data_IF_570159416767
#
_entry.id   IF_570159416767
#
_cell.length_a   1.000
_cell.length_b   1.000
_cell.length_c   1.000
_cell.angle_alpha   90.00
_cell.angle_beta   90.00
_cell.angle_gamma   90.00
#
_symmetry.space_group_name_H-M   'P 1'
#
loop_
_entity.id
_entity.type
_entity.pdbx_description
1 polymer ?
#
# COMPACT_ATOMS: atom_id res chain seq x y z
N UNK A 1 -32.01 -0.92 -0.21
CA UNK A 1 -31.79 0.67 -0.94
C UNK A 1 -30.60 0.57 -1.60
N UNK A 2 -30.92 0.80 -2.96
CA UNK A 2 -29.59 0.03 -3.68
C UNK A 2 -28.44 1.87 -3.19
N UNK A 3 -27.22 1.78 -3.36
CA UNK A 3 -26.01 2.85 -2.56
C UNK A 3 -26.51 4.04 -3.71
N UNK A 4 -26.53 5.06 -3.34
CA UNK A 4 -26.55 6.37 -4.36
C UNK A 4 -25.31 6.29 -4.74
N UNK A 5 -25.07 6.48 -6.58
CA UNK A 5 -24.35 6.17 -7.32
C UNK A 5 -23.27 6.98 -6.78
N UNK A 6 -21.81 6.78 -6.99
CA UNK A 6 -20.73 7.76 -6.97
C UNK A 6 -20.91 8.85 -7.84
N UNK A 7 -20.51 10.30 -7.74
CA UNK A 7 -20.54 10.91 -8.04
C UNK A 7 -19.26 11.41 -8.31
N UNK A 8 -18.53 10.52 -9.85
CA UNK A 8 -17.40 11.32 -10.35
C UNK A 8 -17.30 12.50 -11.40
N UNK A 9 -16.21 13.27 -12.05
CA UNK A 9 -16.46 14.04 -12.82
C UNK A 9 -16.24 12.73 -14.15
N UNK A 10 -16.57 13.54 -15.65
CA UNK A 10 -16.08 12.85 -16.95
C UNK A 10 -14.27 13.10 -16.60
N UNK A 11 -13.81 12.24 -16.99
CA UNK A 11 -12.31 11.74 -17.33
C UNK A 11 -11.64 12.98 -17.63
N UNK A 12 -11.84 13.75 -18.80
CA UNK A 12 -11.14 14.75 -19.21
C UNK A 12 -11.25 15.78 -18.49
N UNK A 13 -12.21 16.05 -17.20
CA UNK A 13 -12.59 16.99 -16.37
C UNK A 13 -11.20 16.72 -14.96
N UNK A 14 -11.21 15.40 -14.44
CA UNK A 14 -10.91 14.98 -13.76
C UNK A 14 -9.11 14.84 -14.25
N UNK A 15 -9.09 14.34 -15.40
CA UNK A 15 -7.76 14.88 -15.64
C UNK A 15 -6.80 16.41 -15.30
N UNK A 16 -7.60 17.36 -16.21
CA UNK A 16 -7.60 18.36 -16.21
C UNK A 16 -7.51 19.51 -14.66
N UNK A 17 -7.61 18.69 -14.18
CA UNK A 17 -7.52 18.87 -12.14
C UNK A 17 -6.53 18.36 -11.40
N UNK A 18 -5.86 17.68 -11.97
CA UNK A 18 -4.46 16.75 -11.24
C UNK A 18 -3.62 18.14 -11.05
N UNK A 19 -3.10 18.32 -10.10
CA UNK A 19 -2.17 19.22 -9.82
C UNK A 19 -0.92 19.11 -10.36
N UNK A 20 -0.43 20.53 -11.07
CA UNK A 20 0.49 20.58 -11.72
C UNK A 20 1.85 20.41 -10.54
N UNK A 21 2.18 20.60 -9.83
CA UNK A 21 2.95 20.82 -8.71
C UNK A 21 2.40 19.65 -7.77
N UNK A 22 3.51 19.19 -7.16
CA UNK A 22 3.91 18.49 -5.63
C UNK A 22 3.18 19.38 -4.93
N UNK A 23 2.05 18.52 -3.92
CA UNK A 23 1.74 19.27 -2.66
C UNK A 23 2.98 19.53 -1.70
N UNK A 24 2.86 21.29 -1.53
CA UNK A 24 4.20 21.87 -0.56
C UNK A 24 4.41 20.97 0.35
N UNK A 25 4.89 20.14 1.18
CA UNK A 25 5.44 19.94 2.74
C UNK A 25 6.36 20.94 2.99
N UNK A 26 4.96 21.63 4.00
CA UNK A 26 5.97 22.37 5.10
C UNK A 26 6.84 21.69 6.15
N UNK A 27 7.23 20.68 6.27
CA UNK A 27 8.19 20.20 7.30
C UNK A 27 9.28 19.38 6.47
N UNK A 28 8.64 18.51 5.45
CA UNK A 28 9.09 17.15 4.82
C UNK A 28 9.67 18.16 3.31
N UNK A 29 11.08 18.66 3.47
CA UNK A 29 11.56 19.36 2.18
C UNK A 29 12.68 18.23 1.36
N UNK A 30 13.10 17.59 2.23
CA UNK A 30 13.86 16.29 0.96
C UNK A 30 13.95 15.29 1.66
N UNK A 31 13.49 13.60 1.31
CA UNK A 31 13.44 12.13 1.51
C UNK A 31 14.31 11.84 1.21
N UNK A 32 14.92 10.63 2.67
CA UNK A 32 16.08 10.13 2.71
C UNK A 32 16.00 9.21 3.69
N UNK A 33 16.66 8.01 3.81
CA UNK A 33 16.20 6.58 4.26
C UNK A 33 17.32 5.92 4.63
N UNK A 34 17.15 5.42 6.18
CA UNK A 34 18.61 5.66 7.39
C UNK A 34 18.70 4.46 6.92
N UNK A 35 20.15 3.97 6.90
CA UNK A 35 20.93 2.22 6.87
C UNK A 35 21.31 2.30 8.42
N UNK A 36 21.36 1.28 9.22
CA UNK A 36 21.70 0.26 10.35
C UNK A 36 22.37 -0.77 10.28
N UNK A 37 23.60 -0.53 10.40
CA UNK A 37 24.46 -1.55 9.98
C UNK A 37 24.81 -2.73 11.23
N UNK A 38 24.48 -2.01 12.14
CA UNK A 38 24.75 -3.08 13.43
C UNK A 38 22.92 -3.23 14.52
N UNK A 39 22.06 -4.02 14.01
CA UNK A 39 20.79 -4.19 14.44
C UNK A 39 20.72 -5.00 15.84
N UNK A 40 20.35 -4.23 16.84
CA UNK A 40 19.88 -4.39 17.45
C UNK A 40 18.80 -5.84 18.56
N UNK A 41 19.55 -7.02 17.88
CA UNK A 41 18.03 -8.00 17.77
C UNK A 41 17.78 -8.10 19.11
N UNK A 42 17.56 -7.59 19.86
CA UNK A 42 17.75 -7.92 21.43
C UNK A 42 16.83 -6.49 21.92
N UNK A 43 15.85 -6.02 20.82
CA UNK A 43 15.32 -4.90 21.16
C UNK A 43 13.54 -5.01 21.85
N UNK A 44 12.88 -4.68 22.72
CA UNK A 44 11.78 -5.33 23.38
C UNK A 44 10.71 -5.26 22.73
N UNK A 45 10.72 -4.89 21.49
CA UNK A 45 9.36 -5.25 20.46
C UNK A 45 9.77 -6.15 19.17
N UNK A 46 11.18 -7.03 19.43
CA UNK A 46 11.41 -7.78 17.86
C UNK A 46 11.63 -7.39 16.58
N UNK A 47 11.63 -7.52 15.93
CA UNK A 47 11.79 -6.35 14.35
C UNK A 47 12.07 -8.20 13.40
N UNK A 48 12.85 -7.41 12.31
CA UNK A 48 12.47 -8.60 11.05
C UNK A 48 13.94 -7.50 10.28
N UNK A 49 14.36 -8.35 9.36
CA UNK A 49 15.80 -7.86 8.42
C UNK A 49 15.25 -6.83 7.59
N UNK A 50 13.51 -7.13 6.90
CA UNK A 50 13.47 -5.92 6.59
C UNK A 50 12.94 -4.77 7.26
N UNK A 51 12.28 -4.99 8.16
CA UNK A 51 11.53 -3.54 8.87
C UNK A 51 12.65 -3.08 9.95
N UNK A 52 13.80 -3.66 10.20
CA UNK A 52 14.29 -3.47 11.28
C UNK A 52 14.30 -3.87 13.00
N UNK A 53 15.33 -3.31 13.84
CA UNK A 53 14.94 -3.25 15.06
C UNK A 53 15.01 -2.49 15.84
N UNK A 54 14.07 -1.37 15.27
CA UNK A 54 14.14 0.25 16.06
C UNK A 54 13.59 0.01 17.69
N UNK A 55 13.91 0.78 18.44
CA UNK A 55 13.06 0.95 19.58
C UNK A 55 12.41 2.15 19.48
N UNK A 56 11.48 2.41 20.24
CA UNK A 56 10.41 3.52 20.66
C UNK A 56 10.92 4.96 20.06
N UNK A 57 12.37 4.93 20.88
CA UNK A 57 13.26 6.33 20.97
C UNK A 57 13.38 6.71 19.39
N UNK A 58 14.19 5.12 18.48
CA UNK A 58 14.21 5.43 17.36
C UNK A 58 13.20 5.63 16.25
N UNK A 59 11.74 5.02 16.66
CA UNK A 59 10.65 5.28 16.12
C UNK A 59 10.61 6.76 15.79
N UNK A 60 10.45 7.19 16.75
CA UNK A 60 10.15 8.60 16.75
C UNK A 60 11.30 9.60 16.40
N UNK A 61 12.88 9.27 16.34
CA UNK A 61 13.76 10.31 15.83
C UNK A 61 13.77 9.26 14.49
N UNK A 62 13.21 8.87 13.93
CA UNK A 62 12.72 8.14 12.26
C UNK A 62 11.91 9.03 11.29
N UNK A 63 11.51 9.95 11.88
CA UNK A 63 10.81 11.09 11.46
C UNK A 63 11.80 11.98 10.57
N UNK A 64 13.20 11.75 11.02
CA UNK A 64 14.18 12.68 10.46
C UNK A 64 14.83 11.69 9.26
N UNK A 65 15.79 12.33 8.37
CA UNK A 65 15.53 11.78 7.12
C UNK A 65 16.91 11.60 6.81
N UNK A 66 17.91 10.37 6.07
CA UNK A 66 18.42 10.32 5.26
C UNK A 66 19.22 8.84 4.45
N UNK A 67 19.63 8.95 3.18
CA UNK A 67 20.17 7.99 2.03
C UNK A 67 19.22 6.29 1.43
N UNK A 68 18.76 6.10 0.50
CA UNK A 68 18.56 5.06 -0.06
C UNK A 68 19.06 3.01 0.54
N UNK A 69 18.12 2.43 0.68
CA UNK A 69 18.46 0.62 0.59
C UNK A 69 18.73 0.16 -0.52
N UNK A 70 19.58 -0.29 -0.20
CA UNK A 70 20.42 -1.47 -1.36
C UNK A 70 19.94 -2.75 -1.29
N UNK A 71 20.58 -3.70 -2.21
CA UNK A 71 20.00 -5.08 -2.24
C UNK A 71 20.06 -6.39 -1.31
N UNK A 72 19.53 -6.53 -1.22
CA UNK A 72 19.47 -8.23 0.15
C UNK A 72 19.25 -7.65 1.34
N UNK A 73 18.22 -6.66 1.66
CA UNK A 73 17.39 -6.15 2.56
C UNK A 73 16.14 -7.00 2.86
N UNK A 74 15.41 -7.50 1.91
CA UNK A 74 14.91 -8.69 1.78
C UNK A 74 13.73 -7.90 0.58
N UNK A 75 12.50 -8.96 0.35
CA UNK A 75 11.83 -8.23 -0.74
C UNK A 75 12.85 -7.07 -1.96
N UNK A 76 13.81 -8.39 -2.25
CA UNK A 76 14.34 -7.65 -4.02
C UNK A 76 13.85 -7.70 -4.84
N UNK A 77 13.77 -7.11 -5.88
CA UNK A 77 13.42 -7.08 -7.28
C UNK A 77 14.50 -7.14 -8.65
N UNK A 78 14.09 -7.61 -9.40
CA UNK A 78 14.66 -7.30 -11.12
C UNK A 78 15.42 -5.98 -11.30
N UNK A 79 16.28 -5.87 -11.67
CA UNK A 79 17.09 -4.44 -12.33
C UNK A 79 16.41 -3.93 -12.94
N UNK A 80 15.78 -4.54 -14.45
CA UNK A 80 14.82 -4.10 -15.37
C UNK A 80 13.52 -3.65 -14.47
N UNK A 81 12.93 -4.11 -13.53
CA UNK A 81 11.87 -4.02 -13.62
C UNK A 81 12.12 -2.32 -12.12
N UNK A 82 13.04 -2.40 -11.47
CA UNK A 82 13.42 -1.31 -10.71
C UNK A 82 13.25 -0.01 -11.53
N UNK A 83 14.28 -0.23 -12.72
CA UNK A 83 14.26 1.05 -13.99
C UNK A 83 12.99 1.00 -14.66
N UNK A 84 12.13 -0.02 -14.43
CA UNK A 84 11.32 0.70 -15.35
C UNK A 84 9.83 1.74 -14.53
N UNK A 85 10.26 1.14 -12.93
CA UNK A 85 9.28 1.56 -11.83
C UNK A 85 10.11 3.29 -11.85
N UNK A 86 11.02 3.24 -11.51
CA UNK A 86 11.92 4.92 -11.52
C UNK A 86 10.93 5.14 -12.69
N UNK A 87 10.79 5.09 -14.18
CA UNK A 87 10.42 5.74 -15.09
C UNK A 87 8.91 6.35 -14.69
N UNK A 88 8.02 6.05 -13.85
CA UNK A 88 6.74 5.84 -13.47
C UNK A 88 6.64 7.51 -12.57
N UNK A 89 6.29 9.09 -13.18
CA UNK A 89 6.19 9.72 -12.35
C UNK A 89 4.66 10.61 -12.08
N UNK A 90 3.50 10.24 -12.81
CA UNK A 90 2.24 10.79 -12.29
C UNK A 90 1.46 10.43 -11.62
N UNK A 91 0.96 9.15 -11.83
CA UNK A 91 -0.05 7.95 -11.41
C UNK A 91 0.69 6.60 -11.50
N UNK A 92 0.49 6.03 -10.74
CA UNK A 92 0.94 4.61 -10.50
C UNK A 92 -0.23 3.94 -9.60
N UNK A 93 -0.93 3.15 -10.08
CA UNK A 93 -2.09 1.74 -9.50
C UNK A 93 -1.03 0.68 -9.21
N UNK A 94 -1.06 0.63 -8.02
CA UNK A 94 -0.48 -0.92 -7.91
C UNK A 94 -1.42 -2.04 -7.34
N UNK A 95 -1.31 -3.12 -7.29
CA UNK A 95 -1.73 -4.02 -6.57
C UNK A 95 -0.66 -5.13 -5.66
N UNK A 96 -1.05 -6.31 -4.90
CA UNK A 96 -0.28 -7.26 -4.79
C UNK A 96 -0.65 -8.79 -4.97
N UNK A 97 -0.26 -9.74 -5.16
CA UNK A 97 -0.83 -11.09 -4.97
C UNK A 97 0.44 -11.77 -4.29
N UNK A 98 0.12 -12.56 -3.26
CA UNK A 98 1.15 -13.07 -2.74
C UNK A 98 0.46 -14.65 -2.08
N UNK A 99 1.14 -15.62 -1.79
CA UNK A 99 1.09 -16.90 -1.60
C UNK A 99 -0.31 -17.95 -1.97
N UNK A 100 -0.99 -17.48 -2.73
CA UNK A 100 -1.89 -17.88 -3.51
C UNK A 100 -2.50 -17.22 -4.52
N UNK A 101 -2.84 -18.39 -5.55
CA UNK A 101 -2.89 -17.91 -7.12
C UNK A 101 -4.58 -17.82 -7.45
N UNK A 102 -5.59 -16.38 -7.78
CA UNK A 102 -7.15 -16.84 -8.09
C UNK A 102 -7.37 -15.66 -9.56
N UNK A 103 -8.25 -15.46 -9.79
CA UNK A 103 -8.33 -14.62 -11.00
C UNK A 103 -8.02 -13.16 -10.63
N UNK A 104 -7.24 -12.79 -11.86
CA UNK A 104 -6.42 -11.50 -11.92
C UNK A 104 -7.48 -10.62 -12.34
N UNK A 105 -8.37 -9.57 -11.50
CA UNK A 105 -8.96 -8.26 -12.14
C UNK A 105 -8.47 -7.52 -12.92
N UNK A 106 -8.93 -7.63 -13.92
CA UNK A 106 -8.56 -6.47 -15.39
C UNK A 106 -9.04 -4.84 -14.58
N UNK A 107 -8.97 -3.92 -15.09
CA UNK A 107 -8.79 -2.68 -14.65
C UNK A 107 -9.96 -2.22 -16.04
N UNK A 108 -11.46 -1.76 -16.17
CA UNK A 108 -12.33 -1.83 -16.70
C UNK A 108 -12.61 0.12 -16.84
N UNK A 109 -12.83 0.41 -17.88
CA UNK A 109 -13.37 1.64 -17.82
C UNK A 109 -12.08 2.93 -17.69
N UNK A 110 -10.73 2.34 -18.26
CA UNK A 110 -9.61 3.28 -18.47
C UNK A 110 -9.59 3.86 -19.51
N UNK A 111 -9.31 5.50 -19.82
CA UNK A 111 -9.33 5.63 -21.00
C UNK A 111 -7.71 5.59 -21.45
N UNK A 112 -7.54 5.84 -22.91
CA UNK A 112 -6.55 5.75 -23.59
C UNK A 112 -5.74 6.40 -23.16
N UNK A 113 -5.58 8.05 -22.70
CA UNK A 113 -4.80 8.67 -22.20
C UNK A 113 -4.38 7.90 -20.56
N UNK A 114 -4.80 7.75 -19.90
CA UNK A 114 -4.42 6.92 -18.84
C UNK A 114 -3.63 5.53 -18.83
N UNK A 115 -4.01 4.82 -19.87
CA UNK A 115 -2.96 3.61 -20.45
C UNK A 115 -1.91 3.89 -20.58
N UNK A 116 -1.40 4.98 -20.91
CA UNK A 116 -0.59 5.65 -21.45
C UNK A 116 0.10 6.09 -20.24
N UNK A 117 -0.06 6.99 -19.56
CA UNK A 117 0.15 7.66 -18.68
C UNK A 117 0.51 7.40 -17.16
N UNK A 118 -0.20 6.17 -16.70
CA UNK A 118 -0.59 5.34 -15.74
C UNK A 118 0.52 4.21 -15.61
N UNK A 119 1.14 4.31 -14.81
CA UNK A 119 2.01 2.78 -14.10
C UNK A 119 1.01 1.63 -13.82
N UNK A 120 0.62 0.53 -14.21
CA UNK A 120 -0.13 -0.42 -13.71
C UNK A 120 0.76 -1.41 -13.53
N UNK A 121 0.93 -1.34 -12.11
CA UNK A 121 1.97 -2.27 -10.79
C UNK A 121 1.42 -3.66 -10.51
N UNK A 122 1.68 -4.50 -10.70
CA UNK A 122 0.94 -6.38 -9.83
C UNK A 122 2.61 -6.99 -9.61
N UNK A 123 2.28 -6.78 -7.86
CA UNK A 123 3.64 -7.46 -7.22
C UNK A 123 3.36 -8.73 -6.97
N UNK A 124 4.04 -9.52 -7.44
CA UNK A 124 3.84 -10.94 -7.34
C UNK A 124 5.35 -11.74 -6.70
N UNK A 125 5.02 -13.18 -6.03
CA UNK A 125 5.96 -14.10 -5.78
C UNK A 125 6.67 -14.85 -6.99
N UNK A 126 7.68 -15.73 -6.62
CA UNK A 126 8.56 -16.53 -7.75
C UNK A 126 7.23 -17.62 -8.24
N UNK A 127 6.84 -18.06 -7.34
CA UNK A 127 5.88 -19.50 -7.16
C UNK A 127 4.46 -18.60 -8.19
N UNK A 128 4.08 -17.66 -7.84
CA UNK A 128 2.95 -17.50 -8.87
C UNK A 128 3.31 -16.76 -10.37
N UNK A 129 4.66 -16.04 -10.33
CA UNK A 129 5.39 -15.61 -11.65
C UNK A 129 5.70 -17.04 -12.65
N UNK A 130 5.68 -18.18 -11.86
CA UNK A 130 5.68 -19.53 -12.08
C UNK A 130 4.88 -20.21 -13.08
N UNK A 131 3.70 -19.71 -12.14
CA UNK A 131 2.33 -20.69 -12.47
C UNK A 131 1.86 -19.29 -13.66
N UNK A 132 2.01 -18.22 -14.20
CA UNK A 132 1.95 -17.03 -15.03
C UNK A 132 2.17 -17.86 -15.98
N UNK A 133 3.58 -18.04 -16.07
CA UNK A 133 4.61 -18.23 -16.90
C UNK A 133 4.00 -19.89 -17.98
N UNK A 134 4.00 -20.61 -17.21
CA UNK A 134 3.22 -22.08 -17.54
C UNK A 134 2.39 -21.71 -18.07
N UNK A 135 1.18 -21.21 -17.82
CA UNK A 135 -0.09 -20.89 -18.42
C UNK A 135 -0.32 -20.39 -19.53
N UNK A 136 1.17 -19.45 -19.69
CA UNK A 136 1.08 -18.32 -20.99
C UNK A 136 0.52 -17.37 -21.54
N UNK A 137 -0.02 -17.09 -19.77
CA UNK A 137 -0.87 -16.35 -19.74
C UNK A 137 0.37 -14.55 -19.73
N UNK A 138 1.53 -15.07 -19.29
CA UNK A 138 2.64 -13.96 -19.09
C UNK A 138 3.08 -13.43 -20.45
N UNK A 139 2.53 -12.08 -20.96
CA UNK A 139 3.20 -11.66 -21.96
C UNK A 139 4.55 -11.05 -22.19
N UNK A 140 4.56 -10.88 -23.98
CA UNK A 140 6.52 -10.65 -24.02
C UNK A 140 7.23 -9.81 -23.02
N UNK A 141 6.10 -9.25 -22.95
CA UNK A 141 7.38 -7.61 -21.62
C UNK A 141 6.35 -7.74 -19.75
N UNK A 142 6.52 -8.94 -19.54
CA UNK A 142 6.05 -9.25 -18.46
C UNK A 142 4.68 -8.78 -17.84
N UNK A 143 3.70 -8.45 -18.95
CA UNK A 143 2.26 -7.93 -18.74
C UNK A 143 1.49 -8.90 -18.87
N UNK A 144 0.17 -8.89 -17.96
CA UNK A 144 -1.45 -9.14 -18.43
C UNK A 144 -2.14 -8.03 -18.54
N UNK A 145 -3.15 -7.97 -19.36
CA UNK A 145 -3.74 -6.60 -19.55
C UNK A 145 -2.75 -5.59 -19.48
N UNK A 146 -3.22 -4.65 -18.22
CA UNK A 146 -2.58 -2.94 -18.22
C UNK A 146 -1.38 -3.62 -17.57
N UNK A 147 -1.65 -4.50 -16.43
CA UNK A 147 -0.55 -4.75 -15.41
C UNK A 147 1.02 -5.23 -15.48
N UNK A 148 1.96 -4.51 -15.52
CA UNK A 148 3.10 -5.04 -15.42
C UNK A 148 3.13 -5.62 -14.08
N UNK A 149 3.95 -6.79 -14.54
CA UNK A 149 3.90 -8.00 -13.47
C UNK A 149 5.33 -7.29 -12.52
N UNK A 150 5.37 -7.57 -11.23
CA UNK A 150 6.72 -7.13 -10.84
C UNK A 150 7.30 -8.47 -9.69
N UNK A 151 8.45 -9.00 -9.71
CA UNK A 151 8.84 -10.39 -9.26
C UNK A 151 9.26 -9.76 -8.24
N UNK A 152 8.97 -10.33 -6.96
CA UNK A 152 9.61 -9.92 -5.58
C UNK A 152 10.35 -11.26 -4.83
N UNK A 153 12.06 -11.20 -4.86
CA UNK A 153 12.62 -12.24 -4.81
C UNK A 153 12.96 -12.22 -3.30
N UNK A 154 13.46 -13.35 -2.33
CA UNK A 154 13.93 -13.12 -0.82
C UNK A 154 12.82 -12.50 0.17
N UNK A 155 11.64 -13.06 0.31
CA UNK A 155 10.53 -12.10 0.84
C UNK A 155 10.96 -12.60 2.16
N UNK A 156 10.63 -11.40 3.17
CA UNK A 156 11.40 -11.12 4.74
C UNK A 156 10.64 -11.88 5.46
N UNK A 157 9.43 -12.15 5.23
CA UNK A 157 8.12 -12.66 5.79
C UNK A 157 7.32 -14.40 5.45
N UNK A 158 7.68 -15.30 6.44
CA UNK A 158 6.98 -16.22 5.88
C UNK A 158 5.47 -16.21 5.26
N UNK A 159 4.50 -15.22 6.47
CA UNK A 159 3.14 -15.53 6.17
C UNK A 159 2.67 -14.09 4.98
N UNK A 160 2.75 -14.70 3.68
CA UNK A 160 2.53 -13.73 2.70
C UNK A 160 1.84 -12.47 3.11
N UNK A 161 0.82 -12.39 3.92
CA UNK A 161 0.01 -11.14 4.66
C UNK A 161 0.68 -10.06 4.77
N UNK A 162 1.88 -10.78 5.68
CA UNK A 162 3.05 -9.57 6.05
C UNK A 162 3.65 -9.06 4.54
N UNK A 163 4.42 -10.21 3.97
CA UNK A 163 4.75 -9.48 2.21
C UNK A 163 3.89 -8.41 1.50
N UNK A 164 2.43 -8.62 1.62
CA UNK A 164 2.19 -8.05 1.21
C UNK A 164 1.32 -6.41 1.46
N UNK A 165 1.89 -6.28 3.01
CA UNK A 165 2.12 -4.83 3.24
C UNK A 165 3.20 -3.83 2.93
N UNK A 166 3.92 -4.48 2.71
CA UNK A 166 5.36 -4.06 1.82
C UNK A 166 4.83 -2.82 0.39
N UNK A 167 4.99 -3.49 -0.06
CA UNK A 167 4.47 -2.47 -1.64
C UNK A 167 2.83 -1.99 -1.13
N UNK A 168 2.02 -2.24 0.04
CA UNK A 168 1.02 -1.45 0.12
C UNK A 168 1.41 -0.46 0.93
N UNK A 169 2.18 -0.52 1.67
CA UNK A 169 2.47 0.90 2.66
C UNK A 169 3.51 1.39 2.21
N UNK A 170 4.72 1.10 1.39
CA UNK A 170 6.13 1.41 0.84
C UNK A 170 6.18 1.80 -0.46
N UNK A 171 5.03 1.96 -1.39
CA UNK A 171 4.86 2.34 -3.05
C UNK A 171 5.05 2.91 -3.57
N UNK A 172 5.78 4.38 -3.01
CA UNK A 172 6.35 5.64 -2.85
C UNK A 172 8.25 5.37 -2.34
N UNK A 173 8.49 4.45 -2.03
CA UNK A 173 9.76 4.15 -1.86
C UNK A 173 10.27 3.30 -2.82
N UNK A 174 9.55 2.48 -3.56
CA UNK A 174 9.54 1.35 -4.95
C UNK A 174 9.35 2.69 -6.10
N UNK A 175 8.82 3.02 -6.31
CA UNK A 175 8.36 4.00 -7.20
C UNK A 175 8.68 5.26 -6.74
N UNK A 176 9.57 6.12 -7.17
CA UNK A 176 10.20 7.18 -5.90
C UNK A 176 9.65 8.83 -6.77
N UNK A 177 9.57 8.60 -7.97
CA UNK A 177 9.22 9.42 -8.79
C UNK A 177 7.90 10.08 -8.75
N UNK A 178 6.74 8.67 -8.67
CA UNK A 178 5.47 9.16 -8.84
C UNK A 178 5.00 10.01 -7.74
N UNK A 179 3.96 10.61 -8.30
CA UNK A 179 3.31 11.94 -7.72
C UNK A 179 2.16 11.34 -7.19
N UNK A 180 1.62 10.61 -7.41
CA UNK A 180 0.44 9.91 -6.81
C UNK A 180 0.05 8.22 -6.94
N UNK A 181 -0.48 7.55 -6.06
CA UNK A 181 -0.71 6.43 -5.97
C UNK A 181 -2.10 5.67 -5.49
N UNK A 182 -2.32 5.03 -5.97
CA UNK A 182 -3.67 4.00 -5.85
C UNK A 182 -3.13 2.71 -5.26
N UNK A 183 -3.45 1.74 -4.49
CA UNK A 183 -3.27 0.43 -3.24
C UNK A 183 -4.36 0.40 -4.06
N UNK A 184 -4.51 -0.94 -4.40
CA UNK A 184 -5.48 -1.99 -4.18
C UNK A 184 -5.50 -3.42 -3.94
N UNK A 185 -6.41 -3.97 -2.85
CA UNK A 185 -6.72 -4.90 -2.61
C UNK A 185 -6.85 -6.26 -3.24
N UNK A 186 -6.29 -7.50 -3.63
CA UNK A 186 -6.36 -8.15 -4.72
C UNK A 186 -7.94 -8.66 -5.11
N UNK A 187 -8.52 -8.60 -4.25
CA UNK A 187 -10.26 -8.75 -3.84
C UNK A 187 -11.13 -7.83 -5.03
N UNK A 188 -10.27 -6.38 -4.98
CA UNK A 188 -11.25 -5.44 -5.96
C UNK A 188 -10.70 -5.63 -6.63
N UNK A 189 -11.45 -4.59 -7.74
CA UNK A 189 -11.65 -4.12 -9.14
C UNK A 189 -11.59 -3.11 -9.29
N UNK A 190 -10.69 -2.28 -10.08
CA UNK A 190 -10.77 -0.93 -10.77
C UNK A 190 -11.98 -0.67 -11.98
N UNK A 191 -13.04 -0.59 -11.09
CA UNK A 191 -14.47 0.55 -12.17
C UNK A 191 -14.38 1.46 -13.17
N UNK A 192 -13.62 2.62 -12.63
CA UNK A 192 -13.45 3.50 -13.36
C UNK A 192 -12.10 4.38 -13.08
N UNK A 193 -11.91 5.41 -13.86
CA UNK A 193 -10.50 5.84 -14.49
C UNK A 193 -9.84 6.05 -12.93
N UNK A 194 -8.38 6.08 -12.71
CA UNK A 194 -7.87 6.67 -11.46
C UNK A 194 -8.24 8.08 -11.35
N UNK A 195 -7.88 8.64 -12.54
CA UNK A 195 -8.04 10.22 -12.37
C UNK A 195 -9.34 10.51 -11.78
N UNK A 196 -10.24 10.13 -11.93
CA UNK A 196 -11.51 10.48 -11.27
C UNK A 196 -11.42 9.90 -9.89
N UNK A 197 -10.80 8.42 -9.35
CA UNK A 197 -10.66 8.26 -8.08
C UNK A 197 -9.89 9.48 -7.62
N UNK A 198 -8.58 10.03 -8.29
CA UNK A 198 -7.76 10.71 -7.25
C UNK A 198 -8.47 11.98 -7.39
N UNK A 199 -9.12 12.85 -8.19
CA UNK A 199 -9.83 14.16 -8.01
C UNK A 199 -10.92 13.71 -7.08
N UNK A 200 -11.50 13.03 -6.98
CA UNK A 200 -13.11 12.61 -6.15
C UNK A 200 -12.43 12.62 -4.78
N UNK A 201 -11.41 11.98 -4.27
CA UNK A 201 -10.57 11.73 -2.59
C UNK A 201 -9.40 12.70 -2.60
N UNK A 202 -8.81 13.08 -3.64
CA UNK A 202 -7.44 13.51 -3.16
C UNK A 202 -8.27 15.24 -3.31
N UNK A 203 -7.93 15.70 -4.89
CA UNK A 203 -7.69 16.94 -5.03
C UNK A 203 -8.54 17.98 -4.68
N UNK A 204 -10.48 17.30 -4.73
CA UNK A 204 -11.37 18.58 -4.81
C UNK A 204 -11.35 18.36 -3.26
N UNK A 205 -11.01 17.70 -2.30
CA UNK A 205 -11.04 17.92 -1.18
C UNK A 205 -9.07 18.94 -0.44
N UNK A 206 -8.47 18.53 -1.74
CA UNK A 206 -7.63 19.12 -0.86
C UNK A 206 -6.63 18.42 -0.04
N UNK A 207 -6.74 16.50 -0.08
CA UNK A 207 -6.13 16.35 0.74
C UNK A 207 -5.01 15.50 -0.17
N UNK A 208 -4.37 14.77 0.96
CA UNK A 208 -3.03 14.35 0.96
C UNK A 208 -2.50 12.86 0.47
N UNK A 209 -3.37 12.35 1.20
CA UNK A 209 -3.88 10.63 1.15
C UNK A 209 -5.03 10.44 1.76
N UNK A 210 -5.71 9.09 1.24
CA UNK A 210 -6.65 8.91 1.62
C UNK A 210 -6.78 7.32 2.04
N UNK A 211 -7.69 6.50 3.28
CA UNK A 211 -7.35 5.25 3.22
C UNK A 211 -9.39 4.82 3.62
N UNK A 212 -9.03 3.41 2.84
CA UNK A 212 -10.72 2.90 3.19
C UNK A 212 -10.94 3.28 4.56
N UNK A 213 -12.21 2.87 5.17
CA UNK A 213 -12.76 2.63 6.26
C UNK A 213 -13.26 1.11 6.40
N UNK A 214 -12.81 0.54 7.36
CA UNK A 214 -13.58 -0.79 7.69
C UNK A 214 -15.29 -0.68 8.07
N UNK A 215 -15.48 -1.78 7.15
CA UNK A 215 -17.24 -1.74 6.23
C UNK A 215 -17.92 -2.38 7.49
N UNK A 216 -17.39 -2.82 8.76
CA UNK A 216 -18.21 -3.25 9.66
C UNK A 216 -17.75 -2.89 10.68
N UNK A 217 -16.47 -3.20 11.49
CA UNK A 217 -15.67 -2.48 13.04
C UNK A 217 -15.25 -1.16 12.77
N UNK A 218 -15.37 -0.09 13.51
CA UNK A 218 -15.48 1.01 13.72
C UNK A 218 -14.25 1.14 14.91
N UNK A 219 -14.10 0.38 15.85
CA UNK A 219 -13.40 0.55 17.35
C UNK A 219 -12.48 -0.42 17.01
N UNK A 220 -11.03 -0.52 17.20
CA UNK A 220 -10.00 -1.03 17.08
C UNK A 220 -10.30 -2.17 18.01
N UNK A 221 -10.56 -2.32 19.30
CA UNK A 221 -10.83 -3.22 20.36
C UNK A 221 -11.71 -4.31 19.93
N UNK A 222 -12.94 -3.72 19.17
CA UNK A 222 -13.97 -4.49 18.40
C UNK A 222 -13.28 -5.79 17.14
N UNK A 223 -12.60 -4.75 16.29
CA UNK A 223 -11.75 -5.27 15.29
C UNK A 223 -10.84 -6.46 15.67
N UNK A 224 -9.81 -5.88 17.16
CA UNK A 224 -9.14 -7.32 17.73
C UNK A 224 -9.96 -8.87 17.90
N UNK A 225 -11.31 -8.42 18.83
CA UNK A 225 -11.73 -9.77 18.88
C UNK A 225 -12.34 -10.26 17.62
N UNK A 226 -13.00 -9.96 16.95
CA UNK A 226 -13.44 -10.64 15.27
C UNK A 226 -12.34 -10.82 14.95
N UNK A 227 -10.76 -10.58 15.00
CA UNK A 227 -9.20 -10.72 14.15
C UNK A 227 -8.91 -11.80 15.30
N UNK A 228 -9.24 -12.30 16.10
CA UNK A 228 -9.23 -13.74 16.98
C UNK A 228 -10.17 -14.76 16.50
N UNK A 229 -11.56 -14.00 17.11
CA UNK A 229 -12.49 -15.45 16.07
C UNK A 229 -12.35 -15.69 14.69
N UNK A 230 -11.70 -14.76 14.55
CA UNK A 230 -11.17 -15.64 12.76
C UNK A 230 -10.07 -16.60 12.77
N UNK A 231 -9.13 -16.54 13.57
CA UNK A 231 -7.81 -16.92 13.58
C UNK A 231 -7.15 -16.64 12.81
N UNK A 232 -7.04 -15.38 12.55
CA UNK A 232 -6.05 -14.48 11.57
C UNK A 232 -4.59 -13.84 11.94
N UNK A 233 -4.64 -14.20 13.74
CA UNK A 233 -2.87 -14.15 14.17
C UNK A 233 -3.40 -14.96 15.40
N UNK A 234 -1.89 -14.97 15.90
CA UNK A 234 -1.94 -15.59 17.32
C UNK A 234 -2.66 -14.74 18.85
N UNK A 235 -3.88 -15.18 19.19
CA UNK A 235 -4.14 -14.26 20.30
C UNK A 235 -3.68 -13.22 21.00
N UNK A 236 -2.67 -14.48 21.51
CA UNK A 236 -1.38 -13.41 22.40
C UNK A 236 -0.97 -12.37 21.89
N UNK A 237 -0.49 -12.55 20.30
CA UNK A 237 0.03 -11.08 19.88
C UNK A 237 -1.23 -9.92 19.73
N UNK A 238 -2.61 -10.01 19.20
CA UNK A 238 -3.65 -9.45 18.98
C UNK A 238 -3.81 -8.73 20.92
N UNK A 239 -3.38 -9.42 21.88
CA UNK A 239 -3.80 -8.88 23.40
C UNK A 239 -2.53 -8.23 23.71
N UNK A 240 -1.15 -8.45 23.40
CA UNK A 240 -0.42 -7.81 23.35
C UNK A 240 -0.67 -6.27 22.73
N UNK A 241 -0.75 -6.19 21.39
CA UNK A 241 -0.93 -4.92 20.62
C UNK A 241 -1.94 -4.29 21.14
N UNK A 242 -3.12 -4.99 21.52
CA UNK A 242 -4.62 -4.08 21.96
C UNK A 242 -3.64 -3.41 23.72
N UNK A 243 -3.13 -4.20 24.69
CA UNK A 243 -3.06 -3.30 25.91
C UNK A 243 -2.15 -2.41 25.33
N UNK A 244 -1.14 -2.56 24.62
CA UNK A 244 0.10 -1.39 24.44
C UNK A 244 -1.07 -0.30 23.67
N UNK A 245 -2.03 -0.48 23.24
CA UNK A 245 -2.79 1.06 22.50
C UNK A 245 -3.83 1.35 23.80
N UNK A 246 -3.79 0.16 24.64
CA UNK A 246 -4.90 0.82 25.92
C UNK A 246 -3.75 1.61 26.56
N UNK A 247 -2.73 1.68 26.84
CA UNK A 247 -1.50 1.76 27.94
C UNK A 247 -1.12 3.42 27.17
N UNK A 248 -1.21 3.68 26.13
CA UNK A 248 -0.70 4.58 25.36
C UNK A 248 -2.06 5.21 25.05
N UNK A 249 -2.98 5.09 25.92
CA UNK A 249 -4.38 6.37 25.94
C UNK A 249 -5.60 5.82 25.05
N UNK A 250 -5.31 5.04 24.07
CA UNK A 250 -6.20 4.95 23.14
C UNK A 250 -7.94 4.48 23.70
N UNK A 251 -9.00 5.13 23.73
CA UNK A 251 -10.05 4.53 23.94
C UNK A 251 -11.21 3.63 23.28
N UNK A 252 -12.26 3.41 23.33
CA UNK A 252 -12.76 2.22 22.71
C UNK A 252 -13.37 3.69 21.24
N UNK A 253 -14.06 3.39 20.42
CA UNK A 253 -14.81 4.24 19.78
C UNK A 253 -16.21 4.64 20.05
N UNK A 254 -16.07 6.44 19.96
CA UNK A 254 -17.52 6.84 20.45
C UNK A 254 -17.74 8.50 19.48
N UNK A 255 -18.75 8.20 19.43
CA UNK A 255 -19.29 9.79 18.65
C UNK A 255 -18.35 11.02 19.02
N UNK A 256 -17.53 11.00 20.43
CA UNK A 256 -16.83 11.93 20.75
C UNK A 256 -15.76 12.17 19.97
N UNK A 257 -14.85 11.26 19.19
CA UNK A 257 -14.09 10.90 18.23
C UNK A 257 -14.04 11.77 17.21
N UNK A 258 -15.24 12.55 17.39
CA UNK A 258 -15.39 13.27 15.64
C UNK A 258 -14.45 14.71 15.51
N UNK A 259 -14.18 14.82 13.79
CA UNK A 259 -14.42 14.44 13.13
C UNK A 259 -13.57 12.91 12.44
N UNK A 260 -13.15 11.76 13.47
CA UNK A 260 -12.97 11.06 13.07
C UNK A 260 -13.77 10.11 13.03
N UNK A 261 -14.20 9.42 12.14
CA UNK A 261 -15.04 8.39 11.44
C UNK A 261 -14.71 6.75 11.88
N UNK A 262 -13.55 6.65 12.34
CA UNK A 262 -13.14 5.10 12.96
C UNK A 262 -11.66 5.32 13.08
N UNK A 263 -11.65 4.27 14.02
CA UNK A 263 -10.40 3.68 14.75
C UNK A 263 -9.54 2.71 13.70
N UNK A 264 -10.31 2.31 12.87
CA UNK A 264 -10.22 1.16 11.98
C UNK A 264 -9.93 1.71 10.40
N UNK A 265 -9.11 2.18 10.38
CA UNK A 265 -8.85 2.37 8.77
C UNK A 265 -8.52 0.81 8.11
N UNK A 266 -8.98 0.46 6.81
CA UNK A 266 -8.57 -0.53 6.03
C UNK A 266 -7.75 -0.28 5.10
N UNK A 267 -6.56 -1.32 4.94
CA UNK A 267 -5.93 -1.09 3.94
C UNK A 267 -6.37 -1.83 2.52
N UNK A 268 -7.80 -1.82 2.12
CA UNK A 268 -7.58 -2.77 0.82
C UNK A 268 -8.10 -1.43 -0.30
N UNK A 269 -7.86 -0.23 0.08
CA UNK A 269 -7.88 1.25 -0.60
C UNK A 269 -7.02 1.86 -0.11
N UNK A 270 -6.00 2.29 -0.23
CA UNK A 270 -5.14 3.44 0.12
C UNK A 270 -4.66 4.09 -1.46
#
# INVERSE_FOLDING_TARGET
MTACPVCYLPVDEAIALMPKLPSPSPVLKNLAFIYEETLSRNGEFGGSNFGGYPILRQRNESFDIGTKPDHNTGFDMDEDDLIEMEQCHDVVDALAIFGNFDEINDPTNISDYSKETICFLMFVDEEIESNLRSSARLGTRKKIGLWRIIVSHNLPYTDPRGTGKIPKLLLHRMVPNAHYSIWLDRKLELLVDPYQILERLLWRKNAIFAISKHYRCFDVFVEAEANKAAGKYENASIDFQNDFYKNEGLTPYAEAKLPFISDVPEGCVI
#
